data_IF_228105740982
#
_entry.id   IF_228105740982
#
_cell.length_a   1.000
_cell.length_b   1.000
_cell.length_c   1.000
_cell.angle_alpha   90.00
_cell.angle_beta   90.00
_cell.angle_gamma   90.00
#
_symmetry.space_group_name_H-M   'P 1'
#
loop_
_entity.id
_entity.type
_entity.pdbx_description
1 polymer ?
#
# COMPACT_ATOMS: atom_id res chain seq x y z
N UNK A 1 -19.35 -9.08 6.16
CA UNK A 1 -20.75 -10.05 6.18
C UNK A 1 -20.80 -10.25 8.11
N UNK A 2 -20.31 -10.09 8.65
CA UNK A 2 -20.67 -10.25 9.96
C UNK A 2 -21.68 -9.15 10.46
N UNK A 3 -21.48 -7.80 9.86
CA UNK A 3 -22.78 -6.70 10.10
C UNK A 3 -24.22 -6.73 9.36
N UNK A 4 -24.94 -6.32 9.92
CA UNK A 4 -26.37 -6.11 9.35
C UNK A 4 -26.64 -5.29 8.43
N UNK A 5 -27.10 -6.38 7.68
CA UNK A 5 -27.51 -5.32 5.76
C UNK A 5 -25.95 -5.86 4.53
N UNK A 6 -24.99 -6.25 5.53
CA UNK A 6 -23.78 -6.64 4.94
C UNK A 6 -23.17 -5.34 3.90
N UNK A 7 -22.97 -4.49 4.82
CA UNK A 7 -22.58 -3.06 4.31
C UNK A 7 -21.05 -2.85 3.22
N UNK A 8 -21.24 -2.35 2.16
CA UNK A 8 -20.42 -2.41 1.51
C UNK A 8 -19.17 -0.97 1.70
N UNK A 9 -17.75 -1.23 1.92
CA UNK A 9 -17.05 0.06 1.61
C UNK A 9 -16.12 -0.08 0.53
N UNK A 10 -16.36 1.05 0.00
CA UNK A 10 -15.40 1.20 -1.49
C UNK A 10 -14.24 1.27 -1.11
N UNK A 11 -13.02 0.30 -1.59
CA UNK A 11 -11.48 0.60 -1.91
C UNK A 11 -11.56 1.72 -2.90
N UNK A 12 -11.40 2.83 -2.20
CA UNK A 12 -11.04 3.75 -2.69
C UNK A 12 -10.07 4.78 -1.89
N UNK A 13 -9.38 6.44 -1.67
CA UNK A 13 -9.05 6.99 -0.94
C UNK A 13 -10.09 7.83 -0.35
N UNK A 14 -11.02 8.19 -0.99
CA UNK A 14 -12.35 8.47 -0.06
C UNK A 14 -12.75 8.00 0.85
N UNK A 15 -12.77 6.83 1.12
CA UNK A 15 -12.99 5.36 2.48
C UNK A 15 -12.05 5.66 3.63
N UNK A 16 -10.70 6.43 3.28
CA UNK A 16 -9.65 6.35 4.19
C UNK A 16 -10.27 7.05 5.30
N UNK A 17 -10.15 6.22 6.40
CA UNK A 17 -10.95 6.92 8.01
C UNK A 17 -9.45 6.97 8.85
N UNK A 18 -8.23 5.98 9.16
CA UNK A 18 -7.87 6.08 9.65
C UNK A 18 -5.70 5.18 9.36
N UNK A 19 -4.90 5.91 9.27
CA UNK A 19 -3.74 5.15 9.13
C UNK A 19 -2.63 4.94 10.03
N UNK A 20 -3.02 4.82 11.22
CA UNK A 20 -2.42 4.49 12.79
C UNK A 20 -2.03 2.85 12.49
N UNK A 21 -0.35 2.56 11.91
CA UNK A 21 0.41 1.42 11.77
C UNK A 21 -0.21 0.66 10.23
N UNK A 22 -1.76 0.46 10.05
CA UNK A 22 -2.00 0.30 8.95
C UNK A 22 -3.35 0.98 8.31
N UNK A 23 -3.77 0.84 6.82
CA UNK A 23 -4.81 1.60 6.27
C UNK A 23 -5.96 1.42 6.65
N UNK A 24 -7.02 1.73 7.32
CA UNK A 24 -8.35 1.47 7.18
C UNK A 24 -9.58 2.09 6.88
N UNK A 25 -10.23 1.58 6.34
CA UNK A 25 -11.32 2.36 5.31
C UNK A 25 -12.50 1.84 5.92
N UNK A 26 -13.09 3.47 6.05
CA UNK A 26 -14.78 3.13 6.60
C UNK A 26 -15.64 3.68 5.80
N UNK A 27 -16.97 3.29 5.92
CA UNK A 27 -18.57 3.98 5.63
C UNK A 27 -19.47 3.47 6.57
N UNK A 28 -19.73 4.43 7.25
CA UNK A 28 -20.76 4.87 8.02
C UNK A 28 -20.35 3.92 9.03
N UNK A 29 -20.98 2.67 10.18
CA UNK A 29 -20.52 1.90 10.65
C UNK A 29 -19.39 1.00 10.86
N UNK A 30 -19.49 0.81 9.35
CA UNK A 30 -19.37 -0.04 8.74
C UNK A 30 -16.89 0.19 8.69
N UNK A 31 -16.10 -0.54 8.75
CA UNK A 31 -14.97 -0.63 9.43
C UNK A 31 -14.20 -1.64 8.86
N UNK A 32 -12.94 -1.51 7.95
CA UNK A 32 -12.27 -2.52 7.68
C UNK A 32 -10.50 -2.40 7.95
N UNK A 33 -9.81 -2.79 8.50
CA UNK A 33 -8.21 -2.57 8.65
C UNK A 33 -7.36 -3.13 7.86
N UNK A 34 -6.11 -2.68 7.99
CA UNK A 34 -4.85 -3.71 7.32
C UNK A 34 -5.23 -3.94 5.61
N UNK A 35 -6.05 -3.21 5.15
CA UNK A 35 -6.41 -3.15 3.68
C UNK A 35 -5.09 -3.71 2.90
N UNK A 36 -4.00 -2.59 3.24
CA UNK A 36 -2.58 -2.09 2.11
C UNK A 36 -2.16 -3.98 1.92
N UNK A 37 -1.67 -4.29 2.28
CA UNK A 37 -1.48 -6.11 1.93
C UNK A 37 -2.16 -6.80 0.58
N UNK A 38 -3.50 -6.87 0.89
CA UNK A 38 -4.80 -7.54 0.01
C UNK A 38 -4.30 -6.44 -1.16
N UNK A 39 -4.76 -5.05 -0.98
CA UNK A 39 -4.77 -4.06 -2.18
C UNK A 39 -3.54 -4.19 -2.72
N UNK A 40 -2.09 -4.12 -2.11
CA UNK A 40 -0.74 -4.62 -3.01
C UNK A 40 -1.13 -5.82 -4.18
N UNK A 41 -1.36 -6.85 -3.54
CA UNK A 41 -1.29 -8.20 -4.25
C UNK A 41 -2.23 -7.71 -5.26
N UNK A 42 -3.61 -7.31 -5.03
CA UNK A 42 -4.60 -7.12 -6.08
C UNK A 42 -4.18 -6.15 -7.31
N UNK A 43 -3.76 -5.23 -6.69
CA UNK A 43 -2.86 -4.36 -7.95
C UNK A 43 -1.71 -5.09 -8.53
N UNK A 44 -0.94 -5.06 -8.01
CA UNK A 44 0.44 -5.75 -7.99
C UNK A 44 -0.05 -6.75 -9.65
N UNK A 45 -0.80 -7.94 -8.94
CA UNK A 45 -1.71 -8.48 -10.13
C UNK A 45 -2.10 -8.19 -11.56
N UNK A 46 -2.58 -6.88 -11.48
CA UNK A 46 -3.36 -6.23 -12.57
C UNK A 46 -4.76 -6.51 -12.00
N UNK A 47 -5.30 -6.64 -10.98
CA UNK A 47 -6.74 -6.91 -10.34
C UNK A 47 -7.31 -5.40 -10.52
N UNK A 48 -8.00 -5.20 -11.34
CA UNK A 48 -8.50 -3.80 -11.05
C UNK A 48 -10.34 -3.96 -10.93
N UNK A 49 -10.73 -4.97 -10.33
CA UNK A 49 -12.42 -5.30 -10.18
C UNK A 49 -12.28 -6.25 -9.09
N UNK A 50 -12.35 -6.53 -7.80
CA UNK A 50 -12.63 -7.35 -7.15
C UNK A 50 -14.41 -6.90 -5.86
N UNK A 51 -14.70 -8.40 -5.90
CA UNK A 51 -15.36 -8.32 -4.25
C UNK A 51 -14.68 -9.16 -3.00
N UNK A 52 -14.42 -8.26 -2.26
CA UNK A 52 -14.08 -9.11 -1.04
C UNK A 52 -14.87 -8.82 0.01
N UNK A 53 -15.07 -9.69 0.64
CA UNK A 53 -15.98 -10.59 1.35
C UNK A 53 -15.52 -10.92 2.76
N UNK A 54 -15.93 -10.34 4.17
CA UNK A 54 -15.07 -10.69 5.65
C UNK A 54 -16.19 -10.45 6.42
N UNK A 55 -15.84 -11.41 7.26
CA UNK A 55 -16.69 -11.61 8.56
C UNK A 55 -16.40 -11.20 10.00
N UNK A 56 -15.40 -10.09 9.72
CA UNK A 56 -14.90 -9.43 10.99
C UNK A 56 -14.25 -8.24 10.52
N UNK A 57 -14.07 -7.27 11.06
CA UNK A 57 -12.98 -5.76 10.78
C UNK A 57 -11.61 -5.42 10.19
N UNK A 58 -11.26 -6.39 10.01
CA UNK A 58 -9.89 -6.42 9.78
C UNK A 58 -9.36 -7.75 8.86
N UNK A 59 -8.56 -7.36 7.81
CA UNK A 59 -8.23 -8.60 6.72
C UNK A 59 -6.94 -9.21 7.42
N UNK A 60 -7.43 -10.25 7.09
CA UNK A 60 -5.95 -11.24 7.58
C UNK A 60 -4.61 -11.17 7.53
N UNK A 61 -3.45 -10.81 8.42
CA UNK A 61 -2.49 -10.71 8.00
C UNK A 61 -1.16 -11.31 7.64
N UNK A 62 -2.02 -13.05 7.87
CA UNK A 62 -1.26 -13.68 7.34
C UNK A 62 0.41 -14.15 7.76
N UNK A 63 0.79 -14.19 6.65
CA UNK A 63 2.81 -14.30 7.20
C UNK A 63 3.01 -12.83 7.30
N UNK A 64 2.10 -11.39 7.21
CA UNK A 64 2.69 -10.91 7.32
C UNK A 64 3.27 -9.43 5.91
N UNK A 65 2.93 -10.42 4.73
CA UNK A 65 3.36 -10.13 3.17
C UNK A 65 2.50 -10.00 2.70
N UNK A 66 2.43 -9.62 1.13
CA UNK A 66 1.35 -10.18 0.50
C UNK A 66 1.48 -11.25 -0.79
N UNK A 67 2.41 -12.03 -0.12
CA UNK A 67 2.42 -14.08 -0.83
C UNK A 67 1.53 -14.59 -0.92
N UNK A 68 0.68 -14.86 0.45
CA UNK A 68 -0.33 -15.61 0.11
C UNK A 68 -1.25 -15.18 -0.49
N UNK A 69 -1.72 -13.94 -0.39
CA UNK A 69 -3.14 -13.48 -1.22
C UNK A 69 -1.98 -13.38 -2.62
N UNK A 70 -1.43 -13.33 -3.43
CA UNK A 70 -1.04 -13.42 -4.86
C UNK A 70 -0.99 -14.51 -5.21
N UNK A 71 -0.73 -15.32 -4.76
CA UNK A 71 -0.52 -17.02 -4.63
C UNK A 71 -2.05 -17.23 -5.30
N UNK A 72 -2.99 -16.95 -3.71
CA UNK A 72 -4.55 -17.52 -3.74
C UNK A 72 -5.38 -16.79 -5.25
N UNK A 73 -4.75 -15.51 -5.37
CA UNK A 73 -4.96 -14.93 -6.52
C UNK A 73 -4.86 -15.60 -8.21
N UNK A 74 -3.45 -15.43 -8.12
CA UNK A 74 -3.02 -16.30 -9.26
C UNK A 74 -3.50 -17.97 -9.09
N UNK A 75 -3.69 -18.45 -8.07
CA UNK A 75 -4.87 -20.22 -7.99
C UNK A 75 -5.71 -19.91 -8.77
N UNK A 76 -7.08 -18.50 -8.01
CA UNK A 76 -7.84 -18.50 -8.43
C UNK A 76 -8.16 -17.71 -9.99
N UNK A 77 -7.20 -17.39 -10.47
CA UNK A 77 -7.08 -16.41 -11.72
C UNK A 77 -7.96 -15.29 -11.78
N UNK A 78 -7.61 -14.55 -13.24
CA UNK A 78 -8.27 -13.19 -13.41
C UNK A 78 -8.71 -13.32 -14.81
N UNK A 79 -10.16 -12.98 -14.62
CA UNK A 79 -11.01 -12.73 -16.06
C UNK A 79 -10.96 -11.58 -16.27
N UNK A 80 -10.39 -11.46 -17.53
CA UNK A 80 -10.36 -9.96 -18.53
C UNK A 80 -11.61 -9.84 -19.01
N UNK A 81 -11.85 -8.49 -18.52
CA UNK A 81 -13.05 -7.82 -18.53
C UNK A 81 -13.10 -6.55 -20.15
N UNK A 82 -13.99 -6.13 -20.65
CA UNK A 82 -14.42 -6.04 -21.98
C UNK A 82 -13.66 -4.51 -22.26
N UNK A 83 -14.21 -3.55 -20.64
CA UNK A 83 -13.95 -2.01 -20.42
C UNK A 83 -12.31 -2.08 -20.58
N UNK A 84 -11.67 -0.83 -21.81
CA UNK A 84 -9.96 -0.39 -21.33
C UNK A 84 -10.19 0.11 -20.37
N UNK A 85 -8.99 -0.40 -19.59
CA UNK A 85 -8.10 0.23 -18.75
C UNK A 85 -7.95 1.69 -18.86
N UNK A 86 -8.31 2.62 -17.71
CA UNK A 86 -8.19 3.88 -17.81
C UNK A 86 -6.71 4.39 -17.57
N UNK A 87 -6.32 5.26 -18.47
CA UNK A 87 -4.75 5.82 -17.94
C UNK A 87 -4.93 7.17 -17.25
N UNK A 88 -3.70 7.82 -16.74
CA UNK A 88 -4.08 9.05 -16.14
C UNK A 88 -2.69 9.45 -16.38
N UNK A 89 -2.19 10.69 -16.81
CA UNK A 89 -0.39 11.24 -17.30
C UNK A 89 -0.39 12.32 -16.18
N UNK A 90 0.25 12.08 -15.40
CA UNK A 90 0.76 13.06 -14.32
C UNK A 90 1.52 14.53 -15.09
N UNK A 91 0.92 15.29 -15.20
CA UNK A 91 1.59 17.07 -16.18
C UNK A 91 2.36 17.53 -15.40
N UNK A 92 2.54 17.61 -14.11
CA UNK A 92 3.14 17.97 -13.06
C UNK A 92 3.37 17.27 -11.58
N UNK A 93 4.97 17.43 -10.74
CA UNK A 93 5.43 16.95 -10.09
C UNK A 93 4.44 16.93 -8.61
N UNK A 94 3.64 16.05 -7.82
CA UNK A 94 2.84 16.34 -6.61
C UNK A 94 3.93 15.92 -5.72
N UNK A 95 4.25 16.83 -4.39
CA UNK A 95 4.86 16.46 -3.16
C UNK A 95 3.39 16.18 -1.69
N UNK A 96 4.22 15.51 -0.57
CA UNK A 96 3.81 15.82 0.24
C UNK A 96 5.02 14.96 1.16
N UNK A 97 5.25 16.09 2.73
CA UNK A 97 6.43 15.63 3.07
C UNK A 97 6.26 16.34 4.45
N UNK A 98 6.76 15.82 5.68
CA UNK A 98 6.38 15.87 6.90
C UNK A 98 7.73 15.58 7.36
N UNK A 99 8.51 16.71 7.81
CA UNK A 99 9.83 16.85 8.67
C UNK A 99 10.98 16.24 7.53
N UNK A 100 11.59 15.32 7.57
CA UNK A 100 12.62 14.55 6.79
C UNK A 100 11.93 13.52 5.98
N UNK A 101 10.53 13.16 6.02
CA UNK A 101 9.99 11.58 5.51
C UNK A 101 9.26 12.81 4.09
N UNK A 102 9.26 12.06 3.17
CA UNK A 102 8.50 12.66 1.79
C UNK A 102 7.80 11.73 1.22
N UNK A 103 6.85 12.23 0.46
CA UNK A 103 6.18 10.91 -0.75
C UNK A 103 6.52 11.98 -2.21
N UNK A 104 6.54 11.86 -3.21
CA UNK A 104 6.46 12.12 -4.73
C UNK A 104 5.71 11.50 -5.80
N UNK A 105 5.05 12.03 -6.76
CA UNK A 105 4.68 11.82 -7.62
C UNK A 105 5.08 12.37 -9.22
N UNK A 106 6.24 11.74 -9.73
CA UNK A 106 7.06 12.59 -10.67
C UNK A 106 6.16 12.51 -11.92
N UNK A 107 6.57 13.09 -13.02
CA UNK A 107 5.67 13.02 -14.67
C UNK A 107 6.82 12.11 -14.60
N UNK A 108 6.30 10.91 -15.22
CA UNK A 108 7.46 9.66 -16.05
C UNK A 108 6.51 9.56 -17.04
N UNK A 109 7.22 8.65 -18.04
CA UNK A 109 6.65 7.68 -19.33
C UNK A 109 5.89 6.09 -18.84
N UNK A 110 6.54 5.91 -17.77
CA UNK A 110 5.88 4.47 -16.94
C UNK A 110 5.75 4.67 -15.65
N UNK A 111 5.09 4.07 -15.10
CA UNK A 111 4.76 3.53 -13.66
C UNK A 111 5.94 3.07 -13.13
N UNK A 112 6.95 3.87 -12.09
CA UNK A 112 7.59 3.42 -11.24
C UNK A 112 7.79 3.89 -10.06
N UNK A 113 7.64 2.57 -8.96
CA UNK A 113 7.84 3.19 -7.23
C UNK A 113 9.18 2.71 -6.98
N UNK A 114 9.78 3.74 -5.94
CA UNK A 114 11.05 3.71 -5.21
C UNK A 114 10.82 4.28 -4.06
N UNK A 115 11.28 3.57 -2.99
CA UNK A 115 11.15 3.52 -1.48
C UNK A 115 12.61 3.40 -0.99
N UNK A 116 12.64 4.33 -0.13
CA UNK A 116 13.86 4.54 0.87
C UNK A 116 13.55 4.80 2.35
N UNK A 117 14.28 3.67 3.04
CA UNK A 117 14.07 3.58 4.37
C UNK A 117 14.98 4.26 5.46
N UNK A 118 15.72 4.34 6.59
CA UNK A 118 16.32 4.83 7.26
C UNK A 118 15.87 4.73 8.59
N UNK A 119 16.84 3.85 9.32
CA UNK A 119 16.45 3.82 10.63
C UNK A 119 18.09 3.45 11.56
N UNK A 120 17.73 3.81 12.51
CA UNK A 120 19.34 3.96 13.47
C UNK A 120 19.50 2.96 13.98
N UNK A 121 18.52 1.81 13.99
CA UNK A 121 19.39 0.30 14.11
C UNK A 121 20.04 -0.33 12.90
N UNK A 122 21.16 -0.45 13.11
CA UNK A 122 22.12 -1.15 12.40
C UNK A 122 22.01 -2.28 11.29
N UNK A 123 20.82 -3.51 11.86
CA UNK A 123 20.62 -4.48 11.01
C UNK A 123 19.22 -4.15 10.15
N UNK A 124 18.85 -2.79 10.11
CA UNK A 124 17.70 -2.05 8.85
C UNK A 124 18.75 -0.55 8.32
N UNK A 125 19.28 0.03 8.83
CA UNK A 125 20.07 1.23 8.67
C UNK A 125 19.21 2.11 7.40
N UNK A 126 19.90 2.67 6.23
CA UNK A 126 19.82 2.67 4.90
C UNK A 126 19.23 1.97 3.80
N UNK A 127 17.80 1.48 3.28
CA UNK A 127 17.86 0.63 2.40
C UNK A 127 16.42 1.16 1.66
N UNK A 128 17.30 1.09 -0.08
CA UNK A 128 16.26 1.63 -0.95
C UNK A 128 15.59 0.31 -1.92
N UNK A 129 14.51 0.38 -2.49
CA UNK A 129 14.01 -0.59 -3.55
C UNK A 129 13.37 0.19 -4.74
N UNK A 130 13.41 -0.25 -5.80
CA UNK A 130 12.76 0.58 -6.57
C UNK A 130 12.19 -1.03 -7.15
N UNK A 131 10.51 -0.45 -7.61
CA UNK A 131 9.91 -1.81 -8.81
C UNK A 131 9.02 -0.92 -9.72
N UNK A 132 8.84 -1.77 -11.43
CA UNK A 132 8.24 -1.29 -12.22
C UNK A 132 7.67 -2.56 -12.49
N UNK A 133 6.18 -2.24 -12.69
CA UNK A 133 5.08 -3.39 -13.47
C UNK A 133 5.30 -3.80 -14.71
N UNK A 134 5.95 -2.52 -15.56
CA UNK A 134 6.50 -3.11 -16.77
C UNK A 134 7.77 -3.99 -16.88
N UNK A 135 8.90 -4.18 -15.48
CA UNK A 135 9.61 -4.62 -15.86
C UNK A 135 10.07 -6.07 -14.76
N UNK A 136 9.38 -5.80 -13.82
CA UNK A 136 9.62 -7.21 -12.78
C UNK A 136 7.96 -7.79 -12.48
N UNK A 137 8.03 -8.66 -12.05
CA UNK A 137 6.80 -9.32 -11.71
C UNK A 137 6.64 -9.06 -10.00
N UNK A 138 5.52 -8.68 -9.50
CA UNK A 138 5.24 -8.38 -8.38
C UNK A 138 5.53 -9.35 -7.58
N UNK A 139 5.18 -10.65 -7.29
CA UNK A 139 5.34 -11.73 -6.92
C UNK A 139 6.61 -11.98 -6.25
N UNK A 140 7.00 -12.07 -7.66
CA UNK A 140 9.09 -12.32 -7.34
C UNK A 140 9.45 -11.12 -6.68
N UNK A 141 8.73 -10.34 -7.08
CA UNK A 141 10.02 -8.62 -6.41
C UNK A 141 9.30 -8.16 -4.87
N UNK A 142 8.45 -8.56 -5.06
CA UNK A 142 8.15 -7.41 -3.81
C UNK A 142 6.94 -8.02 -2.77
N UNK A 143 6.23 -9.33 -3.27
CA UNK A 143 4.94 -9.56 -2.30
C UNK A 143 5.83 -10.72 -1.28
N UNK A 144 6.80 -11.43 -1.46
CA UNK A 144 6.96 -12.07 -0.32
C UNK A 144 7.89 -11.11 1.00
N UNK A 145 7.65 -9.70 0.51
CA UNK A 145 8.16 -9.20 1.70
C UNK A 145 7.24 -8.56 2.70
N UNK A 146 7.44 -9.28 4.03
CA UNK A 146 7.28 -9.31 5.43
C UNK A 146 7.15 -7.41 6.07
N UNK A 147 5.96 -7.04 6.76
CA UNK A 147 6.10 -6.51 7.66
C UNK A 147 7.11 -6.55 8.88
N UNK A 148 7.16 -5.44 9.64
CA UNK A 148 8.21 -5.53 10.58
C UNK A 148 7.89 -4.12 11.54
N UNK A 149 8.63 -4.71 13.08
CA UNK A 149 8.41 -3.98 13.76
C UNK A 149 9.91 -3.63 14.67
N UNK A 150 10.28 -2.90 15.74
CA UNK A 150 11.37 -2.27 16.33
C UNK A 150 10.86 -2.57 17.88
N UNK A 151 12.06 -3.84 18.45
CA UNK A 151 11.39 -4.43 19.60
C UNK A 151 11.27 -3.80 20.57
N UNK A 152 11.78 -2.46 20.85
CA UNK A 152 11.71 -1.44 21.68
C UNK A 152 9.93 -0.77 21.51
N UNK A 153 9.40 -0.72 20.98
CA UNK A 153 8.00 -0.36 20.75
C UNK A 153 6.92 -1.61 20.89
N UNK A 154 7.07 -2.24 20.51
CA UNK A 154 6.58 -3.86 20.71
C UNK A 154 5.60 -4.23 22.34
N UNK A 155 5.92 -3.32 23.24
CA UNK A 155 5.42 -3.19 24.53
C UNK A 155 4.67 -2.43 24.47
N UNK A 156 4.99 -1.45 24.08
CA UNK A 156 3.98 0.09 24.68
C UNK A 156 3.01 -0.31 22.76
N UNK A 157 2.89 -0.76 22.08
CA UNK A 157 1.99 -1.12 20.81
C UNK A 157 0.70 -1.52 21.80
N UNK A 158 1.51 -3.00 22.47
CA UNK A 158 0.76 -4.15 22.73
C UNK A 158 -0.40 -3.37 24.16
N UNK A 159 0.35 -2.60 24.69
CA UNK A 159 -0.52 -2.14 26.06
C UNK A 159 -1.28 -0.74 25.37
N UNK A 160 -1.28 0.05 23.84
CA UNK A 160 -2.17 0.45 23.23
C UNK A 160 -3.37 -0.22 22.64
N UNK A 161 -3.21 -1.66 22.77
CA UNK A 161 -4.71 -2.20 22.28
C UNK A 161 -4.34 -2.82 20.67
N UNK A 162 -2.89 -2.12 20.30
CA UNK A 162 -2.48 -2.39 18.81
C UNK A 162 -2.13 -3.64 19.00
N UNK A 163 -1.43 -4.19 17.47
CA UNK A 163 -0.87 -5.22 17.32
C UNK A 163 -1.37 -6.70 18.08
N UNK A 164 -2.52 -7.08 18.69
CA UNK A 164 -3.28 -8.18 18.90
C UNK A 164 -2.46 -9.56 18.49
N UNK A 165 -2.92 -9.35 17.22
CA UNK A 165 -2.41 -10.48 16.38
C UNK A 165 -1.11 -10.78 16.08
N UNK A 166 0.02 -9.60 16.38
CA UNK A 166 1.44 -9.60 16.05
C UNK A 166 2.26 -10.94 16.74
N UNK A 167 2.85 -11.95 15.95
CA UNK A 167 3.92 -12.66 16.33
C UNK A 167 5.18 -12.27 15.22
N UNK A 168 5.71 -13.06 16.00
CA UNK A 168 7.39 -13.62 15.13
C UNK A 168 7.10 -14.31 13.75
N UNK A 169 5.83 -15.21 13.67
CA UNK A 169 5.52 -15.73 12.54
C UNK A 169 5.17 -14.99 11.58
N UNK A 170 4.73 -13.82 11.74
CA UNK A 170 3.77 -12.68 10.83
C UNK A 170 4.18 -11.55 10.42
N UNK A 171 5.44 -11.19 11.59
CA UNK A 171 6.37 -9.64 11.01
C UNK A 171 8.22 -9.73 11.90
N UNK A 172 8.64 -9.25 11.06
CA UNK A 172 10.00 -9.53 11.57
C UNK A 172 9.74 -8.46 12.67
N UNK A 173 11.04 -8.78 13.51
CA UNK A 173 11.87 -8.56 14.68
C UNK A 173 12.68 -7.58 14.41
N UNK A 174 13.27 -6.44 14.91
CA UNK A 174 14.38 -5.74 15.27
C UNK A 174 15.09 -5.15 16.01
N UNK A 175 15.65 -5.96 17.30
CA UNK A 175 16.80 -5.79 17.98
C UNK A 175 17.73 -4.59 17.63
N UNK A 176 18.12 -4.34 19.31
CA UNK A 176 19.56 -3.89 19.05
C UNK A 176 20.57 -4.61 18.35
N UNK A 177 20.52 -5.56 18.93
CA UNK A 177 21.60 -7.21 18.39
C UNK A 177 21.31 -7.50 16.76
N UNK A 178 20.31 -6.92 16.44
CA UNK A 178 19.55 -7.63 14.95
C UNK A 178 18.20 -8.40 15.06
N UNK A 179 18.16 -8.82 13.90
CA UNK A 179 16.81 -9.64 13.47
C UNK A 179 16.45 -10.57 14.94
N UNK A 180 15.55 -10.99 15.52
CA UNK A 180 14.80 -12.17 16.33
C UNK A 180 14.53 -13.03 15.67
N UNK A 181 14.14 -13.07 14.30
CA UNK A 181 13.41 -14.21 13.42
C UNK A 181 13.62 -14.30 12.67
N UNK A 182 15.44 -14.39 12.44
CA UNK A 182 15.86 -14.67 10.81
C UNK A 182 15.73 -15.59 10.17
N UNK A 183 15.74 -16.13 8.96
CA UNK A 183 16.05 -15.14 7.76
C UNK A 183 15.22 -14.49 7.87
N UNK A 184 16.08 -13.10 6.62
CA UNK A 184 15.43 -12.26 5.88
C UNK A 184 15.04 -12.80 4.74
N UNK A 185 13.92 -12.75 3.82
CA UNK A 185 13.46 -12.85 2.68
C UNK A 185 14.23 -12.12 1.28
N UNK A 186 14.55 -11.41 1.87
CA UNK A 186 15.57 -10.25 0.63
C UNK A 186 16.40 -9.49 1.82
N UNK A 187 17.64 -9.25 1.29
CA UNK A 187 18.84 -8.55 2.08
C UNK A 187 17.79 -6.71 2.05
N UNK A 188 17.32 -6.32 1.15
CA UNK A 188 16.28 -5.11 1.52
C UNK A 188 14.93 -5.18 2.26
N UNK A 189 14.76 -6.45 2.63
CA UNK A 189 13.45 -6.65 3.45
C UNK A 189 12.28 -5.56 3.35
N UNK A 190 13.09 -5.09 4.76
CA UNK A 190 12.11 -3.82 5.13
C UNK A 190 12.02 -2.61 4.22
N UNK A 191 12.47 -2.26 3.14
CA UNK A 191 12.78 -1.47 1.99
C UNK A 191 11.27 -1.83 1.09
N UNK A 192 11.82 -3.24 0.98
CA UNK A 192 10.50 -4.03 0.13
C UNK A 192 9.12 -3.72 0.63
N UNK A 193 8.83 -4.07 1.62
CA UNK A 193 7.51 -4.04 2.53
C UNK A 193 6.83 -2.16 2.76
N UNK A 194 8.07 -1.48 2.18
CA UNK A 194 7.57 -0.44 2.41
C UNK A 194 6.76 0.05 1.27
N UNK A 195 7.64 -0.30 0.16
CA UNK A 195 7.16 -0.19 -1.00
C UNK A 195 5.86 -0.99 -1.29
N UNK A 196 5.48 -2.45 -0.95
CA UNK A 196 4.60 -3.16 -0.96
C UNK A 196 3.47 -2.30 -0.25
N UNK A 197 3.85 -1.41 0.88
CA UNK A 197 2.62 -0.86 1.49
C UNK A 197 2.46 0.59 0.11
N UNK A 198 2.97 1.14 -0.05
CA UNK A 198 2.92 2.43 -1.00
C UNK A 198 1.33 1.97 -2.19
N UNK A 199 2.60 0.74 -2.49
CA UNK A 199 1.62 0.12 -3.78
C UNK A 199 0.13 0.03 -3.34
N UNK A 200 -0.27 -0.85 -2.05
CA UNK A 200 -1.62 -0.49 -1.55
C UNK A 200 -2.31 0.59 -1.43
N UNK A 201 -1.86 1.32 -0.49
CA UNK A 201 -1.97 2.90 -0.47
C UNK A 201 -2.69 3.55 -1.38
N UNK A 202 -1.65 3.39 -2.06
CA UNK A 202 -1.71 4.33 -3.43
C UNK A 202 -2.89 3.54 -5.07
N UNK A 203 -3.03 2.22 -4.88
CA UNK A 203 -4.04 1.52 -5.45
C UNK A 203 -5.80 1.97 -5.18
N UNK A 204 -6.18 2.39 -3.97
CA UNK A 204 -7.39 3.34 -3.35
C UNK A 204 -7.83 4.59 -4.81
N UNK A 205 -6.92 4.79 -5.32
CA UNK A 205 -6.85 6.00 -6.47
C UNK A 205 -7.65 5.00 -7.25
N UNK A 206 -7.91 3.97 -7.76
CA UNK A 206 -8.23 2.81 -8.45
C UNK A 206 -7.76 2.71 -9.97
N UNK A 207 -6.53 3.41 -10.45
CA UNK A 207 -5.31 3.28 -11.52
C UNK A 207 -4.79 3.67 -11.21
N UNK A 208 -3.35 3.64 -11.25
CA UNK A 208 -2.17 4.02 -11.49
C UNK A 208 -1.74 5.27 -12.32
N UNK A 209 -1.20 6.09 -11.70
CA UNK A 209 -0.90 7.19 -12.81
C UNK A 209 0.22 6.76 -13.80
N UNK A 210 1.00 7.72 -15.07
CA UNK A 210 1.90 7.28 -15.49
C UNK A 210 3.20 8.13 -14.30
N UNK A 211 3.83 7.70 -13.91
CA UNK A 211 4.66 8.41 -12.45
C UNK A 211 5.48 7.51 -12.13
N UNK A 212 6.45 8.49 -11.76
CA UNK A 212 7.43 7.78 -11.10
C UNK A 212 7.24 8.06 -9.23
N UNK A 213 7.00 7.22 -8.71
CA UNK A 213 6.31 7.24 -7.21
C UNK A 213 7.70 7.34 -6.33
N UNK A 214 8.24 8.45 -5.64
CA UNK A 214 9.16 8.13 -5.05
C UNK A 214 9.02 8.37 -3.79
N UNK A 215 9.10 8.00 -2.53
CA UNK A 215 9.21 8.06 -1.11
C UNK A 215 10.16 7.80 -0.51
N UNK A 216 10.39 8.00 0.50
CA UNK A 216 11.59 8.11 1.93
C UNK A 216 10.71 8.61 2.99
N UNK A 217 11.10 7.61 3.95
CA UNK A 217 10.57 7.54 5.61
C UNK A 217 9.63 7.68 5.29
N UNK A 218 8.68 7.45 4.84
CA UNK A 218 6.94 7.86 4.59
C UNK A 218 6.11 6.85 5.33
N UNK A 219 5.05 6.92 5.57
CA UNK A 219 4.00 6.47 6.42
C UNK A 219 2.62 6.15 5.65
N UNK A 220 1.87 5.31 5.78
CA UNK A 220 0.19 5.18 5.21
C UNK A 220 -0.76 6.38 4.93
N UNK A 221 -0.49 7.58 5.95
CA UNK A 221 -0.70 8.82 6.37
C UNK A 221 0.24 9.79 5.26
N UNK A 222 1.35 9.47 4.87
CA UNK A 222 1.98 10.42 3.76
C UNK A 222 1.47 9.86 2.21
N UNK A 223 1.64 8.57 2.29
CA UNK A 223 0.81 7.74 1.17
C UNK A 223 -0.65 7.84 0.70
N UNK A 224 -1.51 8.19 2.02
CA UNK A 224 -2.79 7.87 1.48
C UNK A 224 -3.39 9.85 1.48
N UNK A 225 -2.21 11.01 2.23
CA UNK A 225 -2.54 12.20 1.56
C UNK A 225 -2.02 12.55 0.09
N UNK A 226 -0.78 11.96 -0.38
CA UNK A 226 -0.31 11.95 -2.03
C UNK A 226 -1.30 11.14 -2.48
N UNK A 227 -2.10 10.06 -2.27
CA UNK A 227 -3.54 9.53 -3.52
C UNK A 227 -4.50 10.91 -2.71
N UNK A 228 -4.61 10.99 -2.12
CA UNK A 228 -6.14 12.38 -1.90
C UNK A 228 -5.66 13.27 -3.29
N UNK A 229 -4.08 13.95 -3.02
CA UNK A 229 -3.67 15.22 -3.96
C UNK A 229 -3.68 14.79 -5.29
N UNK A 230 -3.41 13.32 -5.99
CA UNK A 230 -3.79 13.07 -7.44
C UNK A 230 -5.26 12.61 -7.94
N UNK A 231 -6.00 12.20 -6.91
CA UNK A 231 -7.63 11.89 -6.58
C UNK A 231 -8.11 13.22 -7.37
N UNK A 232 -7.89 14.88 -6.51
CA UNK A 232 -7.96 15.64 -6.95
C UNK A 232 -7.36 16.60 -8.03
N UNK A 233 -6.57 16.24 -8.14
CA UNK A 233 -5.52 16.77 -9.45
C UNK A 233 -6.55 16.35 -10.99
N UNK A 234 -6.54 14.74 -10.73
CA UNK A 234 -7.51 14.13 -11.61
C UNK A 234 -8.70 14.76 -12.05
N UNK A 235 -9.76 14.83 -10.68
CA UNK A 235 -10.97 15.64 -11.09
C UNK A 235 -10.92 17.01 -11.60
N UNK A 236 -9.81 17.54 -10.76
CA UNK A 236 -9.98 19.10 -11.83
C UNK A 236 -9.60 19.18 -13.17
N UNK A 237 -8.41 18.49 -13.62
CA UNK A 237 -8.22 18.36 -14.84
C UNK A 237 -9.45 17.89 -15.71
N UNK A 238 -10.28 17.07 -15.90
CA UNK A 238 -11.30 16.29 -15.97
C UNK A 238 -12.57 17.44 -15.98
N UNK A 239 -12.96 18.12 -15.45
CA UNK A 239 -13.91 19.36 -15.00
C UNK A 239 -13.13 20.40 -15.98
N UNK A 240 -12.17 20.79 -16.09
CA UNK A 240 -11.91 21.96 -16.79
C UNK A 240 -11.95 21.20 -18.66
N UNK A 241 -11.57 19.96 -18.64
CA UNK A 241 -11.75 19.49 -20.20
C UNK A 241 -13.04 19.61 -20.83
N UNK A 242 -14.55 20.12 -19.99
CA UNK A 242 -15.56 19.70 -19.93
C UNK A 242 -16.25 21.27 -20.77
N UNK A 243 -15.25 22.24 -20.12
CA UNK A 243 -15.88 23.83 -20.49
C UNK A 243 -15.23 24.05 -21.60
N UNK A 244 -14.36 23.40 -21.66
CA UNK A 244 -13.19 23.99 -23.26
C UNK A 244 -14.13 23.17 -25.23
N UNK A 245 -15.19 22.50 -24.62
CA UNK A 245 -15.89 21.79 -25.99
C UNK A 245 -16.87 22.28 -26.54
N UNK A 246 -17.08 24.30 -25.59
CA UNK A 246 -18.46 24.94 -26.00
C UNK A 246 -17.83 25.69 -26.56
N UNK A 247 -18.34 25.96 -28.31
CA UNK A 247 -17.53 26.89 -29.38
C UNK A 247 -18.14 28.05 -29.04
#
# INVERSE_FOLDING_TARGET
MDLPGAPEVAASVTSVHQTMLSTELAQGEAKVRTVEHLLAALAGLGVDNARIELDGPEVPLLDGSAQCWAEAIAQAGVVAQIAPRQTYTLSEPIWVYQGDAFVAALPAPELRFTYGIDFDLPAIGNQWHSWSPAQENFAEAIAAARTFGLAHQIEQLRTNGLIKGGSLENALVCGEEGWLNPPLRFSNEPARHKLLDLVGDLSLLNLFPCAHVLAYKASHHLHTQLTQLIAQRMKDESDDSVWNLTP
#
